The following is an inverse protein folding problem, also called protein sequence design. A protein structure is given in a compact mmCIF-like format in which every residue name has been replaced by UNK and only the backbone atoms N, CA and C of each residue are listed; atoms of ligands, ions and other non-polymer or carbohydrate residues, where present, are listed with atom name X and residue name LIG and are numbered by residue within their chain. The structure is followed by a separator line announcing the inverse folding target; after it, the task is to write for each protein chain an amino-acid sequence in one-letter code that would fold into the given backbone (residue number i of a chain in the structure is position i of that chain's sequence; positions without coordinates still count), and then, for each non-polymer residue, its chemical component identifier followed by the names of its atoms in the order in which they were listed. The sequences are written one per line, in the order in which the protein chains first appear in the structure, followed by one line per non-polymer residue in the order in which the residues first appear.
data_IF_557326866780
#
_entry.id   IF_557326866780
#
_cell.length_a   1.000
_cell.length_b   1.000
_cell.length_c   1.000
_cell.angle_alpha   90.00
_cell.angle_beta   90.00
_cell.angle_gamma   90.00
#
_symmetry.space_group_name_H-M   'P 1'
#
loop_
_entity.id
_entity.type
_entity.pdbx_description
1 polymer ?
#
# COMPACT_ATOMS: atom_id res chain seq x y z
N UNK A 1 11.15 -4.31 -23.31
CA UNK A 1 12.07 -2.61 -22.75
C UNK A 1 13.44 -2.89 -23.19
N UNK A 2 14.05 -2.01 -23.75
CA UNK A 2 15.38 -2.05 -23.96
C UNK A 2 16.47 -1.33 -22.68
N UNK A 3 17.44 -2.06 -22.12
CA UNK A 3 18.34 -1.22 -20.74
C UNK A 3 19.61 -0.97 -21.62
N UNK A 4 20.09 -0.20 -20.57
CA UNK A 4 21.98 0.05 -20.86
C UNK A 4 22.71 -1.63 -19.89
N UNK A 5 23.48 -1.96 -20.80
CA UNK A 5 24.12 -2.72 -20.15
C UNK A 5 25.10 -1.95 -19.27
N UNK A 6 25.24 -3.04 -18.11
CA UNK A 6 26.45 -2.73 -17.04
C UNK A 6 27.10 -3.84 -16.71
N UNK A 7 28.56 -4.08 -16.54
CA UNK A 7 29.10 -5.13 -16.59
C UNK A 7 29.50 -5.29 -14.72
N UNK A 8 28.43 -6.53 -13.98
CA UNK A 8 28.67 -6.53 -12.80
C UNK A 8 29.17 -8.05 -12.49
N UNK A 9 29.66 -8.19 -11.09
CA UNK A 9 30.22 -9.75 -10.88
C UNK A 9 28.90 -10.35 -10.66
N UNK A 10 28.99 -11.72 -10.48
CA UNK A 10 28.00 -12.81 -9.87
C UNK A 10 26.76 -13.24 -11.40
N UNK A 11 26.44 -14.36 -11.58
CA UNK A 11 25.21 -14.95 -12.21
C UNK A 11 24.45 -14.71 -12.53
N UNK A 12 23.85 -13.11 -11.77
CA UNK A 12 22.26 -13.24 -11.85
C UNK A 12 22.48 -11.76 -12.74
N UNK A 13 21.07 -11.44 -13.66
CA UNK A 13 20.43 -10.22 -13.75
C UNK A 13 19.95 -9.04 -12.34
N UNK A 14 20.35 -8.49 -12.60
CA UNK A 14 20.19 -6.71 -11.89
C UNK A 14 19.34 -6.03 -12.77
N UNK A 15 18.43 -5.52 -11.81
CA UNK A 15 17.61 -4.10 -12.39
C UNK A 15 16.97 -3.65 -11.65
N UNK A 16 16.28 -1.74 -11.78
CA UNK A 16 16.04 -1.48 -10.66
C UNK A 16 14.44 -2.10 -10.28
N UNK A 17 14.45 -1.87 -9.24
CA UNK A 17 13.19 -2.17 -8.32
C UNK A 17 11.24 -0.98 -8.87
N UNK A 18 11.70 -0.17 -9.65
CA UNK A 18 11.08 0.40 -10.54
C UNK A 18 10.09 -0.13 -11.21
N UNK A 19 11.37 -1.11 -12.31
CA UNK A 19 11.13 -1.79 -13.24
C UNK A 19 10.41 -3.01 -12.91
N UNK A 20 10.21 -3.35 -11.83
CA UNK A 20 9.73 -4.82 -11.25
C UNK A 20 8.30 -4.82 -11.85
N UNK A 21 7.48 -3.90 -11.84
CA UNK A 21 5.94 -3.52 -11.68
C UNK A 21 5.93 -3.89 -13.49
N UNK A 22 6.59 -3.50 -14.49
CA UNK A 22 6.18 -3.47 -15.60
C UNK A 22 6.03 -4.84 -15.89
N UNK A 23 7.32 -5.38 -15.35
CA UNK A 23 7.80 -7.08 -16.04
C UNK A 23 6.80 -8.11 -15.09
N UNK A 24 6.14 -7.84 -14.06
CA UNK A 24 5.13 -8.04 -13.38
C UNK A 24 6.36 -8.88 -12.57
N UNK A 25 7.62 -9.15 -12.11
CA UNK A 25 8.72 -9.82 -11.41
C UNK A 25 8.79 -9.79 -9.63
N UNK A 26 9.20 -10.29 -8.99
CA UNK A 26 9.39 -10.37 -7.61
C UNK A 26 10.39 -11.37 -7.26
N UNK A 27 11.38 -11.62 -8.25
CA UNK A 27 12.58 -12.61 -7.77
C UNK A 27 12.54 -13.62 -6.16
N UNK A 28 11.97 -14.52 -6.57
CA UNK A 28 11.43 -15.25 -6.02
C UNK A 28 12.16 -16.97 -6.56
N UNK A 29 12.99 -16.50 -7.60
CA UNK A 29 13.42 -17.45 -9.11
C UNK A 29 13.08 -16.97 -9.87
N UNK A 30 12.37 -16.11 -10.89
CA UNK A 30 11.96 -15.50 -12.27
C UNK A 30 13.29 -15.99 -13.01
N UNK A 31 13.19 -15.88 -14.28
CA UNK A 31 14.06 -16.20 -15.10
C UNK A 31 14.01 -15.19 -16.22
N UNK A 32 14.71 -14.23 -17.00
CA UNK A 32 14.67 -13.26 -18.22
C UNK A 32 15.30 -13.45 -19.25
N UNK A 33 14.77 -13.21 -20.28
CA UNK A 33 15.79 -13.85 -21.30
C UNK A 33 16.43 -12.22 -21.46
N UNK A 34 17.59 -12.22 -22.22
CA UNK A 34 18.11 -11.10 -22.81
C UNK A 34 18.36 -11.16 -24.72
N UNK A 35 18.01 -10.05 -24.96
CA UNK A 35 18.60 -10.28 -26.38
C UNK A 35 19.55 -8.90 -26.69
N UNK A 36 20.66 -9.52 -27.77
CA UNK A 36 21.89 -8.21 -27.89
C UNK A 36 21.65 -7.84 -29.30
N UNK A 37 20.80 -6.46 -29.70
CA UNK A 37 21.10 -6.35 -31.08
C UNK A 37 22.26 -5.90 -31.45
N UNK A 38 22.21 -6.43 -33.29
CA UNK A 38 23.32 -6.94 -33.99
C UNK A 38 23.59 -5.82 -34.89
N UNK A 39 22.65 -4.97 -35.40
CA UNK A 39 23.13 -4.07 -36.41
C UNK A 39 23.27 -2.87 -35.85
N UNK A 40 23.53 -1.77 -35.83
CA UNK A 40 23.44 0.13 -35.46
C UNK A 40 22.33 0.15 -35.97
N UNK A 41 21.38 0.05 -36.74
CA UNK A 41 19.94 0.48 -37.13
C UNK A 41 18.66 -0.14 -36.08
N UNK A 42 18.89 -1.53 -35.51
CA UNK A 42 18.21 -2.10 -34.65
C UNK A 42 18.79 -1.56 -33.29
N UNK A 43 19.79 -1.51 -33.07
CA UNK A 43 20.41 -0.40 -31.77
C UNK A 43 20.10 0.55 -31.39
N UNK A 44 19.65 1.43 -32.61
CA UNK A 44 19.10 2.79 -32.47
C UNK A 44 17.41 2.47 -32.48
N UNK A 45 16.77 1.90 -33.23
CA UNK A 45 15.20 1.60 -32.58
C UNK A 45 15.49 1.36 -31.32
N UNK A 46 16.03 0.30 -30.79
CA UNK A 46 15.79 -0.26 -29.10
C UNK A 46 15.98 0.74 -28.30
N UNK A 47 16.69 2.13 -28.72
CA UNK A 47 17.78 2.91 -27.53
C UNK A 47 16.22 4.30 -28.28
N UNK A 48 15.95 4.29 -28.85
CA UNK A 48 14.84 5.62 -29.24
C UNK A 48 13.57 4.92 -29.65
N UNK A 49 13.08 4.15 -29.18
CA UNK A 49 12.01 3.52 -28.94
C UNK A 49 11.59 2.64 -27.87
N UNK A 50 12.18 1.91 -27.89
CA UNK A 50 12.26 0.60 -26.53
C UNK A 50 12.66 0.76 -25.53
N UNK A 51 13.69 2.04 -25.19
CA UNK A 51 14.22 2.43 -23.64
C UNK A 51 13.52 2.62 -22.72
N UNK A 52 13.76 1.54 -21.37
CA UNK A 52 13.29 1.78 -20.30
C UNK A 52 12.40 3.27 -20.12
N UNK A 53 13.02 4.48 -19.62
CA UNK A 53 13.00 5.53 -20.11
C UNK A 53 11.21 6.17 -20.87
N UNK A 54 11.74 5.92 -22.11
CA UNK A 54 10.46 6.21 -22.83
C UNK A 54 8.99 5.57 -22.69
N UNK A 55 9.45 4.04 -22.01
CA UNK A 55 8.45 3.51 -21.32
C UNK A 55 7.75 3.59 -19.98
N UNK A 56 7.61 4.74 -19.94
CA UNK A 56 7.51 5.19 -17.98
C UNK A 56 6.18 5.38 -17.77
N UNK A 57 5.67 5.97 -18.98
CA UNK A 57 4.14 6.03 -19.24
C UNK A 57 3.63 5.12 -20.45
N UNK A 58 2.60 4.61 -20.30
CA UNK A 58 1.70 3.76 -21.18
C UNK A 58 0.77 4.58 -21.51
N UNK A 59 0.39 4.36 -22.82
CA UNK A 59 -0.73 4.92 -23.85
C UNK A 59 -1.98 3.87 -23.14
N UNK A 60 -1.65 2.70 -22.55
CA UNK A 60 -2.78 1.86 -22.66
C UNK A 60 -3.72 2.08 -21.09
N UNK A 61 -3.44 2.97 -20.36
CA UNK A 61 -4.19 4.18 -19.17
C UNK A 61 -4.02 5.28 -19.27
N UNK A 62 -3.35 6.20 -20.06
CA UNK A 62 -2.71 7.17 -20.10
C UNK A 62 -2.08 7.82 -18.90
N UNK A 63 -1.53 6.73 -18.16
CA UNK A 63 -0.64 7.04 -17.02
C UNK A 63 0.65 5.70 -16.80
N UNK A 64 1.62 6.68 -15.85
CA UNK A 64 3.06 5.74 -15.59
C UNK A 64 2.46 4.46 -15.05
N UNK A 65 3.69 3.14 -16.05
CA UNK A 65 3.83 1.49 -15.54
C UNK A 65 4.60 1.73 -14.10
N UNK A 66 5.62 2.59 -14.27
CA UNK A 66 6.63 2.74 -13.08
C UNK A 66 6.67 4.04 -11.89
N UNK A 67 6.75 3.65 -10.90
CA UNK A 67 6.73 4.13 -10.17
C UNK A 67 7.44 3.42 -8.66
N UNK A 68 7.44 4.60 -7.46
CA UNK A 68 8.52 3.86 -6.06
C UNK A 68 7.52 3.09 -5.59
N UNK A 69 8.57 1.99 -5.40
CA UNK A 69 7.54 0.76 -4.63
C UNK A 69 8.38 0.15 -3.61
N UNK A 70 7.49 -1.15 -2.99
CA UNK A 70 8.47 -1.55 -1.50
C UNK A 70 9.30 -0.82 -0.63
N UNK A 71 10.22 -0.80 -0.18
CA UNK A 71 11.39 -0.05 0.83
C UNK A 71 11.21 1.26 0.59
N UNK A 72 11.19 1.64 -0.38
CA UNK A 72 11.77 3.45 -1.25
C UNK A 72 10.01 4.26 -0.83
N UNK A 73 9.38 3.30 -1.11
CA UNK A 73 7.78 3.42 -0.88
C UNK A 73 7.31 3.39 0.92
N UNK A 74 7.76 2.37 1.68
CA UNK A 74 7.80 2.69 3.14
C UNK A 74 8.63 3.91 3.56
N UNK A 75 9.40 4.04 3.19
CA UNK A 75 10.86 4.81 3.51
C UNK A 75 10.16 6.16 3.30
N UNK A 76 9.54 6.45 2.27
CA UNK A 76 9.71 7.87 1.81
C UNK A 76 8.30 8.56 2.23
N UNK A 77 7.22 7.37 2.55
CA UNK A 77 6.37 7.74 3.76
C UNK A 77 6.70 7.86 5.25
N UNK A 78 7.93 7.02 5.59
CA UNK A 78 8.15 7.40 7.29
C UNK A 78 9.12 8.40 7.33
N UNK A 79 9.56 8.80 6.11
CA UNK A 79 10.77 10.12 6.16
C UNK A 79 10.28 11.42 6.10
N UNK A 80 9.04 11.47 5.30
CA UNK A 80 8.02 12.46 5.10
C UNK A 80 7.19 13.04 6.76
N UNK A 81 7.39 12.41 7.68
CA UNK A 81 6.38 12.53 9.21
C UNK A 81 7.22 14.02 9.73
N UNK A 82 6.26 14.45 10.42
CA UNK A 82 6.48 15.52 11.10
C UNK A 82 7.21 15.46 11.71
N UNK A 83 7.53 14.56 12.67
CA UNK A 83 8.66 13.82 13.65
C UNK A 83 9.44 13.45 13.37
N UNK A 84 10.26 13.35 12.13
CA UNK A 84 11.49 13.09 11.67
C UNK A 84 12.21 14.71 11.57
N UNK A 85 13.19 14.68 12.40
CA UNK A 85 14.31 15.59 12.46
C UNK A 85 15.80 14.56 11.81
N UNK A 86 16.60 15.27 10.71
CA UNK A 86 18.05 15.12 10.99
C UNK A 86 18.67 15.87 11.51
N UNK A 87 19.90 15.18 11.68
CA UNK A 87 21.20 16.33 12.36
C UNK A 87 21.93 17.06 11.20
N UNK A 88 22.88 17.59 10.95
CA UNK A 88 23.80 18.45 10.42
C UNK A 88 24.95 17.04 9.50
N UNK A 89 24.90 16.05 10.50
CA UNK A 89 25.72 15.05 9.95
C UNK A 89 24.97 14.38 9.02
N UNK A 90 24.03 13.85 9.31
CA UNK A 90 23.19 12.63 8.84
C UNK A 90 22.35 13.43 7.29
N UNK A 91 22.18 14.70 7.38
CA UNK A 91 21.53 15.31 6.11
C UNK A 91 22.84 15.52 5.30
N UNK A 92 24.28 15.88 5.68
CA UNK A 92 25.14 16.12 4.74
C UNK A 92 25.63 14.56 4.01
N UNK A 93 25.45 13.18 4.88
CA UNK A 93 25.54 12.20 4.78
C UNK A 93 24.21 11.79 3.46
N UNK A 94 23.20 12.15 3.95
CA UNK A 94 22.16 12.09 2.67
C UNK A 94 22.28 12.84 1.27
N UNK A 95 22.80 14.07 1.37
CA UNK A 95 22.80 14.71 0.41
C UNK A 95 23.74 14.40 -0.37
N UNK A 96 24.78 13.53 -0.65
CA UNK A 96 25.79 12.77 -1.46
C UNK A 96 24.92 12.21 -2.27
N UNK A 97 24.41 11.35 -1.90
CA UNK A 97 22.69 10.82 -2.64
C UNK A 97 22.18 11.65 -3.12
N UNK A 98 22.01 12.68 -3.58
CA UNK A 98 21.23 13.01 -4.09
C UNK A 98 21.95 13.46 -5.85
N UNK A 99 21.07 12.70 -6.97
CA UNK A 99 21.56 13.11 -7.76
C UNK A 99 21.89 14.99 -8.62
N UNK A 100 22.76 14.81 -9.09
CA UNK A 100 22.93 16.66 -9.60
C UNK A 100 23.10 17.90 -8.40
N UNK A 101 23.09 17.04 -7.40
CA UNK A 101 23.03 18.18 -6.16
C UNK A 101 24.24 19.24 -6.16
N UNK A 102 23.30 20.68 -6.33
CA UNK A 102 24.33 21.63 -6.23
C UNK A 102 25.19 22.49 -5.17
N UNK A 103 25.81 21.33 -4.85
CA UNK A 103 26.71 21.53 -3.25
C UNK A 103 26.49 22.55 -2.66
N UNK A 104 24.80 22.95 -2.30
CA UNK A 104 24.27 23.57 -1.24
C UNK A 104 23.89 22.72 -0.30
N UNK A 105 24.21 23.25 0.59
CA UNK A 105 23.63 22.59 1.92
C UNK A 105 22.08 23.89 2.03
N UNK A 106 20.68 23.40 2.18
CA UNK A 106 19.51 24.00 2.45
C UNK A 106 19.50 24.62 3.86
N UNK A 107 19.00 25.79 3.88
CA UNK A 107 18.66 26.05 5.67
C UNK A 107 17.97 24.96 6.12
N UNK A 108 18.34 24.94 8.08
CA UNK A 108 17.55 24.35 8.76
C UNK A 108 16.36 24.88 8.58
N UNK A 109 15.02 23.45 8.80
CA UNK A 109 14.01 24.19 9.19
C UNK A 109 13.79 24.61 10.92
N UNK A 110 14.73 24.69 11.78
CA UNK A 110 15.00 25.09 12.80
C UNK A 110 16.24 25.35 13.30
N UNK A 111 16.23 26.61 13.30
CA UNK A 111 18.15 26.96 14.16
C UNK A 111 18.15 26.79 15.46
N UNK A 112 17.45 27.05 16.48
CA UNK A 112 17.44 26.77 18.14
C UNK A 112 16.77 25.84 18.65
N UNK A 113 17.03 24.80 19.99
CA UNK A 113 18.62 25.39 20.01
C UNK A 113 19.72 24.90 19.33
N UNK A 114 19.44 23.85 18.56
CA UNK A 114 20.39 23.02 17.75
C UNK A 114 19.68 23.17 16.24
N UNK A 115 20.58 23.21 15.19
CA UNK A 115 20.26 23.15 13.98
C UNK A 115 19.48 22.06 13.73
N UNK A 116 18.45 21.69 12.83
CA UNK A 116 17.80 20.42 12.47
C UNK A 116 16.96 20.82 11.08
N UNK A 117 16.88 19.63 10.34
CA UNK A 117 16.37 19.86 9.26
C UNK A 117 15.10 18.57 9.25
N UNK A 118 13.86 18.76 8.38
CA UNK A 118 13.20 18.00 8.13
C UNK A 118 13.17 16.74 7.18
N UNK A 119 12.49 15.59 7.42
CA UNK A 119 13.24 14.72 6.17
C UNK A 119 12.36 15.16 4.44
N UNK A 120 11.21 16.20 5.07
CA UNK A 120 9.91 16.55 3.85
C UNK A 120 11.71 17.90 2.97
N UNK A 121 12.36 18.71 3.65
CA UNK A 121 12.99 19.60 3.07
C UNK A 121 14.12 18.29 2.52
N UNK A 122 14.34 17.02 3.06
CA UNK A 122 15.78 16.63 2.26
C UNK A 122 15.11 15.68 1.20
N UNK A 123 13.91 15.24 0.71
CA UNK A 123 12.81 14.80 -0.21
C UNK A 123 12.73 16.04 -1.55
N UNK A 124 12.68 16.90 -1.09
CA UNK A 124 12.44 17.78 -1.36
C UNK A 124 13.49 18.53 -2.51
N UNK A 125 14.98 18.23 -1.94
CA UNK A 125 16.03 18.29 -2.81
C UNK A 125 15.88 16.90 -4.47
N UNK A 126 15.47 15.82 -4.58
CA UNK A 126 15.06 15.09 -5.39
C UNK A 126 13.75 15.06 -6.47
N UNK A 127 12.49 16.58 -5.58
CA UNK A 127 11.67 16.66 -6.59
C UNK A 127 11.99 18.02 -7.62
N UNK A 128 11.42 17.16 -8.75
CA UNK A 128 12.30 18.49 -9.84
C UNK A 128 11.26 20.12 -9.37
N UNK A 129 12.24 20.76 -9.87
CA UNK A 129 11.12 22.26 -9.46
C UNK A 129 10.31 22.67 -10.00
N UNK A 130 9.89 21.95 -11.38
CA UNK A 130 8.95 22.21 -12.47
C UNK A 130 7.47 21.18 -11.76
N UNK A 131 8.11 20.25 -10.60
CA UNK A 131 6.61 19.93 -10.16
C UNK A 131 5.83 20.30 -9.31
N UNK A 132 4.76 21.17 -9.55
CA UNK A 132 3.44 21.39 -8.64
C UNK A 132 2.71 20.86 -8.27
N UNK A 133 1.98 20.32 -6.99
CA UNK A 133 1.11 19.39 -7.02
C UNK A 133 0.16 19.40 -5.39
N UNK A 134 -1.04 19.83 -5.97
CA UNK A 134 -1.70 20.17 -4.67
C UNK A 134 -3.40 19.18 -4.65
N UNK A 135 -3.16 18.11 -3.88
CA UNK A 135 -4.22 17.23 -3.22
C UNK A 135 -5.08 17.63 -2.00
N UNK A 136 -5.95 18.31 -2.05
CA UNK A 136 -7.08 19.15 -1.04
C UNK A 136 -6.80 18.34 0.04
N UNK A 137 -7.50 18.63 1.07
CA UNK A 137 -7.69 17.90 2.03
C UNK A 137 -9.53 17.94 2.37
N UNK A 138 -9.72 16.64 2.68
CA UNK A 138 -11.39 16.81 2.98
C UNK A 138 -12.02 17.54 3.76
N UNK A 139 -11.00 18.16 4.59
CA UNK A 139 -12.02 19.56 5.65
C UNK A 139 -11.49 21.08 4.71
N UNK A 140 -10.79 20.83 3.80
CA UNK A 140 -10.57 22.24 3.21
C UNK A 140 -9.72 23.12 3.99
N UNK A 141 -8.55 22.49 4.54
CA UNK A 141 -8.14 23.21 5.44
C UNK A 141 -6.79 23.73 4.46
N UNK A 142 -5.92 25.06 4.54
CA UNK A 142 -5.15 24.97 4.00
C UNK A 142 -3.69 24.55 4.44
N UNK A 143 -3.64 24.36 5.93
CA UNK A 143 -2.79 23.98 6.62
C UNK A 143 -3.55 22.95 7.80
N UNK A 144 -3.34 21.60 7.24
CA UNK A 144 -3.96 20.54 7.69
C UNK A 144 -3.08 20.03 9.18
N UNK A 145 -3.60 19.70 10.38
CA UNK A 145 -3.33 19.96 11.76
C UNK A 145 -2.19 18.34 11.71
N UNK A 146 -3.15 17.05 11.00
CA UNK A 146 -2.59 15.62 10.69
C UNK A 146 -1.77 15.61 9.53
N UNK A 147 -1.17 16.52 8.91
CA UNK A 147 -0.50 16.76 7.61
C UNK A 147 -1.55 15.83 6.73
N UNK A 148 -2.99 15.97 6.56
CA UNK A 148 -3.54 15.22 5.51
C UNK A 148 -3.18 16.33 4.34
N UNK A 149 -3.94 15.46 3.31
CA UNK A 149 -3.79 16.10 1.50
C UNK A 149 -2.30 15.91 1.07
N UNK A 150 -1.58 16.39 0.42
CA UNK A 150 -0.26 16.86 -0.19
C UNK A 150 -0.73 18.47 -0.80
N UNK A 151 0.49 19.17 -0.54
CA UNK A 151 1.10 20.13 -1.41
C UNK A 151 2.66 20.40 -1.61
N UNK A 152 2.88 20.54 -2.98
CA UNK A 152 4.19 20.23 -3.46
C UNK A 152 3.86 21.98 -4.33
N UNK A 153 4.93 22.68 -3.87
CA UNK A 153 4.92 24.05 -4.64
C UNK A 153 6.32 24.26 -5.21
N UNK A 154 6.78 24.57 -6.42
CA UNK A 154 8.04 24.36 -6.89
C UNK A 154 8.83 23.31 -6.49
N UNK A 155 8.90 22.31 -6.55
CA UNK A 155 9.15 20.93 -5.92
C UNK A 155 9.79 21.06 -4.65
N UNK A 156 9.26 21.90 -3.99
CA UNK A 156 9.19 22.21 -2.50
C UNK A 156 8.17 21.26 -1.53
N UNK A 157 8.51 20.08 -1.21
CA UNK A 157 7.24 19.19 -0.52
C UNK A 157 6.85 20.11 0.86
N UNK A 158 5.82 21.42 0.99
CA UNK A 158 5.36 21.77 2.33
C UNK A 158 4.22 21.33 3.53
N UNK A 159 3.84 20.80 3.09
CA UNK A 159 2.71 19.29 3.86
C UNK A 159 2.12 18.10 3.24
N UNK A 160 2.23 17.17 4.12
CA UNK A 160 1.81 15.99 3.69
C UNK A 160 2.49 14.69 3.67
N UNK A 161 2.20 13.90 3.11
CA UNK A 161 2.79 12.27 3.41
C UNK A 161 2.91 11.40 1.56
N UNK A 162 4.06 11.76 1.62
CA UNK A 162 4.02 10.69 0.18
C UNK A 162 3.88 9.25 0.28
N UNK A 163 2.84 9.26 -0.79
CA UNK A 163 2.20 7.55 -0.75
C UNK A 163 2.20 7.09 -2.14
N UNK A 164 1.46 5.95 -1.77
CA UNK A 164 1.58 5.38 -3.57
C UNK A 164 0.92 6.35 -4.62
N UNK A 165 -0.26 6.86 -3.95
CA UNK A 165 -0.87 8.31 -5.00
C UNK A 165 0.07 9.32 -4.87
N UNK A 166 1.13 9.47 -4.42
CA UNK A 166 1.96 10.67 -5.10
C UNK A 166 3.03 10.43 -5.65
N UNK A 167 4.01 8.93 -5.31
CA UNK A 167 5.12 8.68 -5.62
C UNK A 167 5.17 7.33 -6.72
N UNK A 168 4.01 6.54 -6.63
CA UNK A 168 3.90 5.48 -7.20
C UNK A 168 3.66 5.39 -8.49
N UNK A 169 2.91 4.71 -9.41
CA UNK A 169 2.66 4.47 -10.93
C UNK A 169 0.89 5.37 -10.99
N UNK A 170 0.72 6.02 -10.31
CA UNK A 170 -0.43 7.14 -10.06
C UNK A 170 -0.65 7.66 -11.09
N UNK A 171 -1.95 7.85 -11.69
CA UNK A 171 -2.21 9.49 -12.86
C UNK A 171 -2.42 10.57 -12.24
N UNK A 172 -0.96 11.53 -12.67
CA UNK A 172 -1.12 12.62 -11.91
C UNK A 172 -0.17 13.21 -11.05
N UNK A 173 0.34 11.64 -10.31
CA UNK A 173 1.25 11.83 -9.58
C UNK A 173 2.45 12.10 -9.91
N UNK A 174 3.80 12.40 -9.27
CA UNK A 174 5.09 13.38 -9.13
C UNK A 174 5.58 12.62 -10.65
N UNK A 175 5.94 11.03 -10.87
CA UNK A 175 6.29 10.38 -11.76
C UNK A 175 5.70 10.82 -13.19
N UNK A 176 4.32 11.10 -12.86
CA UNK A 176 3.70 11.46 -14.71
C UNK A 176 3.53 13.24 -14.49
N UNK A 177 4.09 13.84 -13.72
CA UNK A 177 3.84 15.21 -13.94
C UNK A 177 5.78 15.71 -14.04
N UNK A 178 6.59 14.42 -13.55
CA UNK A 178 7.25 15.09 -14.28
C UNK A 178 8.54 14.66 -16.06
N UNK A 179 7.47 13.31 -15.70
CA UNK A 179 7.82 13.09 -17.39
C UNK A 179 6.95 13.83 -18.30
N UNK A 180 5.96 14.61 -18.05
CA UNK A 180 5.60 15.47 -18.99
C UNK A 180 5.69 16.51 -19.11
N UNK A 181 6.50 17.29 -18.17
CA UNK A 181 7.16 18.62 -18.21
C UNK A 181 8.40 18.57 -17.96
N UNK A 182 9.58 16.95 -18.26
CA UNK A 182 10.74 17.12 -18.25
C UNK A 182 11.38 15.83 -19.08
N UNK A 183 10.46 15.29 -18.97
CA UNK A 183 10.26 14.12 -20.45
C UNK A 183 10.89 12.74 -19.80
N UNK A 184 11.20 11.95 -20.16
CA UNK A 184 11.38 10.41 -19.93
C UNK A 184 13.13 10.60 -18.94
N UNK A 185 14.50 11.51 -19.02
CA UNK A 185 15.05 11.69 -18.26
C UNK A 185 15.13 11.82 -17.23
N UNK A 186 14.12 13.34 -16.98
CA UNK A 186 13.60 14.12 -15.28
C UNK A 186 12.70 12.83 -14.64
N UNK A 187 11.76 12.19 -15.29
CA UNK A 187 11.64 11.32 -14.89
C UNK A 187 12.25 10.36 -14.33
N UNK A 188 13.30 9.59 -14.75
CA UNK A 188 14.29 8.56 -14.28
C UNK A 188 15.05 9.14 -13.39
N UNK A 189 15.31 10.42 -13.81
CA UNK A 189 16.49 10.88 -12.39
C UNK A 189 15.80 11.02 -11.23
N UNK A 190 14.21 11.51 -11.39
CA UNK A 190 13.15 11.10 -10.10
C UNK A 190 13.12 10.09 -9.35
N UNK A 191 12.97 8.72 -10.35
CA UNK A 191 13.30 7.60 -9.73
C UNK A 191 14.82 7.12 -8.81
N UNK A 192 15.30 7.11 -9.84
CA UNK A 192 16.73 7.11 -9.43
C UNK A 192 17.47 7.74 -7.38
N UNK A 193 16.81 9.06 -7.68
CA UNK A 193 17.20 9.77 -6.38
C UNK A 193 16.84 9.65 -5.52
N UNK A 194 14.74 9.42 -5.64
CA UNK A 194 14.39 9.13 -4.54
C UNK A 194 14.43 7.74 -4.02
N UNK A 195 14.87 6.78 -4.95
CA UNK A 195 15.50 5.19 -4.23
C UNK A 195 16.59 5.31 -3.67
N UNK A 196 17.77 6.36 -4.22
CA UNK A 196 19.04 6.34 -3.38
C UNK A 196 19.19 6.97 -1.85
N UNK A 197 18.46 8.38 -2.01
CA UNK A 197 18.24 9.29 -0.56
C UNK A 197 17.49 8.42 0.39
N UNK A 198 16.30 7.85 -0.19
CA UNK A 198 15.47 7.25 0.96
C UNK A 198 16.00 6.02 1.11
N UNK A 199 16.30 4.85 0.41
CA UNK A 199 16.96 3.68 0.78
C UNK A 199 18.00 3.47 1.82
N UNK A 200 19.02 5.14 1.70
CA UNK A 200 20.19 4.86 2.25
C UNK A 200 19.74 5.53 3.67
N UNK A 201 19.11 6.40 3.68
CA UNK A 201 18.03 6.60 5.09
C UNK A 201 17.55 5.73 5.44
N UNK A 202 16.72 4.71 5.10
CA UNK A 202 16.40 3.64 5.79
C UNK A 202 16.86 2.63 6.03
N UNK A 203 18.29 2.41 5.71
CA UNK A 203 19.13 1.74 5.56
C UNK A 203 19.86 2.12 7.35
N UNK A 204 19.58 3.32 7.79
CA UNK A 204 20.65 3.43 8.92
C UNK A 204 19.02 4.22 10.13
N UNK A 205 17.72 4.14 9.52
CA UNK A 205 16.83 4.32 10.58
C UNK A 205 16.13 2.69 11.29
N UNK A 206 16.57 1.99 9.66
CA UNK A 206 16.22 0.74 9.76
C UNK A 206 14.34 0.35 9.59
N UNK A 207 13.49 -0.70 9.13
CA UNK A 207 12.10 -0.94 9.29
C UNK A 207 12.35 -2.61 9.49
N UNK A 208 11.38 -2.44 10.20
CA UNK A 208 11.01 -4.14 10.63
C UNK A 208 9.60 -4.50 11.18
N UNK A 209 9.52 -5.71 11.23
CA UNK A 209 8.01 -6.08 11.34
C UNK A 209 8.28 -6.98 11.82
N UNK A 210 7.09 -7.61 13.25
CA UNK A 210 7.22 -8.78 14.03
C UNK A 210 6.12 -8.71 14.81
N UNK A 211 5.90 -10.23 15.49
CA UNK A 211 4.65 -10.03 15.98
C UNK A 211 3.54 -9.15 16.96
N UNK A 212 4.49 -8.67 17.53
CA UNK A 212 3.89 -7.35 18.20
C UNK A 212 3.35 -6.14 17.31
N UNK A 213 3.37 -6.50 16.15
CA UNK A 213 2.85 -5.50 15.37
C UNK A 213 1.75 -5.93 14.95
N UNK A 214 0.71 -7.14 15.19
CA UNK A 214 0.00 -7.66 15.23
C UNK A 214 -1.15 -8.35 16.85
N UNK A 215 -0.55 -7.44 17.78
CA UNK A 215 -0.86 -8.20 19.27
C UNK A 215 -1.89 -6.50 19.37
N UNK A 216 -3.21 -6.62 19.07
CA UNK A 216 -4.21 -5.69 19.70
C UNK A 216 -4.21 -5.19 21.15
N UNK A 217 -4.76 -4.49 21.98
CA UNK A 217 -4.91 -4.59 23.01
C UNK A 217 -6.08 -5.31 23.39
N UNK A 218 -6.21 -5.83 25.20
CA UNK A 218 -7.06 -6.20 25.43
C UNK A 218 -8.12 -5.91 25.33
N UNK A 219 -8.21 -4.28 25.79
CA UNK A 219 -10.19 -3.56 25.42
C UNK A 219 -10.51 -3.51 24.25
N UNK A 220 -9.51 -3.60 22.84
CA UNK A 220 -9.95 -3.69 21.70
C UNK A 220 -10.49 -5.05 21.39
N UNK A 221 -9.76 -6.24 22.09
CA UNK A 221 -9.96 -7.67 22.06
C UNK A 221 -11.69 -7.93 22.36
N UNK A 222 -11.86 -7.48 23.75
CA UNK A 222 -13.13 -7.55 24.22
C UNK A 222 -14.06 -6.45 23.36
N UNK A 223 -13.54 -5.57 22.56
CA UNK A 223 -14.88 -4.90 21.90
C UNK A 223 -14.76 -5.71 20.68
N UNK A 224 -13.93 -6.19 19.85
CA UNK A 224 -14.10 -7.00 19.26
C UNK A 224 -14.89 -8.07 19.01
N UNK A 225 -15.08 -8.88 19.94
CA UNK A 225 -15.79 -9.91 20.99
C UNK A 225 -17.19 -9.86 20.76
N UNK A 226 -17.39 -8.19 21.58
CA UNK A 226 -18.70 -7.55 21.65
C UNK A 226 -19.77 -7.57 19.88
N UNK A 227 -18.79 -6.77 19.58
CA UNK A 227 -19.27 -6.89 17.98
C UNK A 227 -19.69 -8.23 17.09
N UNK A 228 -18.64 -9.38 17.49
CA UNK A 228 -18.87 -10.94 16.52
C UNK A 228 -19.80 -11.44 17.18
N UNK A 229 -19.77 -11.35 18.61
CA UNK A 229 -21.61 -11.80 19.27
C UNK A 229 -22.83 -11.39 19.02
N UNK A 230 -22.84 -9.53 18.36
CA UNK A 230 -24.08 -8.89 18.22
C UNK A 230 -24.50 -9.21 16.79
N UNK A 231 -23.20 -9.65 15.90
CA UNK A 231 -23.70 -10.56 14.69
C UNK A 231 -24.17 -11.68 14.81
N UNK A 232 -23.66 -12.29 15.49
CA UNK A 232 -24.01 -13.96 15.90
C UNK A 232 -25.27 -13.87 16.29
N UNK A 233 -25.70 -13.25 17.24
CA UNK A 233 -27.21 -12.94 17.67
C UNK A 233 -28.35 -12.51 16.21
N UNK A 234 -27.56 -11.65 15.13
CA UNK A 234 -28.42 -10.91 14.38
C UNK A 234 -28.56 -12.44 13.54
N UNK A 235 -27.34 -13.79 13.07
CA UNK A 235 -27.74 -14.39 12.12
C UNK A 235 -28.39 -15.45 12.97
N UNK A 236 -28.64 -15.98 14.41
CA UNK A 236 -29.67 -16.43 15.02
C UNK A 236 -30.92 -16.38 14.68
N UNK A 237 -31.38 -14.42 14.84
CA UNK A 237 -32.37 -13.85 14.89
C UNK A 237 -33.33 -14.31 13.33
N UNK A 238 -32.67 -14.37 12.21
CA UNK A 238 -32.45 -14.15 11.25
C UNK A 238 -32.73 -16.29 10.78
N UNK A 239 -32.31 -16.85 11.27
CA UNK A 239 -32.44 -18.46 11.35
C UNK A 239 -33.59 -18.70 12.39
N UNK A 240 -34.09 -17.92 13.24
CA UNK A 240 -35.42 -18.34 13.96
C UNK A 240 -36.34 -17.57 12.92
N UNK A 241 -36.47 -16.89 12.33
CA UNK A 241 -37.28 -15.88 11.02
C UNK A 241 -37.79 -16.80 10.37
N UNK A 242 -36.41 -17.50 9.90
CA UNK A 242 -36.39 -18.19 8.60
C UNK A 242 -37.51 -19.68 8.63
N UNK A 243 -37.43 -20.15 10.29
CA UNK A 243 -37.88 -21.00 10.40
C UNK A 243 -39.55 -21.14 10.51
N UNK A 244 -39.61 -20.03 11.21
CA UNK A 244 -41.18 -19.58 11.83
C UNK A 244 -41.71 -19.04 10.24
N UNK A 245 -41.07 -19.33 8.86
CA UNK A 245 -41.74 -18.64 8.14
C UNK A 245 -42.08 -17.59 7.65
N UNK A 246 -41.24 -16.01 8.60
CA UNK A 246 -41.83 -15.07 8.60
C UNK A 246 -41.00 -14.07 7.84
N UNK A 247 -39.73 -14.96 6.65
CA UNK A 247 -38.79 -13.97 6.23
C UNK A 247 -39.11 -13.91 4.62
N UNK A 248 -39.32 -12.78 4.57
CA UNK A 248 -39.94 -12.54 3.04
C UNK A 248 -39.15 -12.47 2.19
N UNK A 249 -38.97 -13.19 0.83
CA UNK A 249 -37.82 -13.13 -0.19
C UNK A 249 -38.26 -11.79 -0.82
N UNK A 250 -36.32 -11.13 -0.92
CA UNK A 250 -36.09 -10.20 -2.19
C UNK A 250 -36.66 -10.58 -2.93
N UNK A 251 -36.93 -9.30 -4.11
CA UNK A 251 -36.90 -9.38 -5.48
C UNK A 251 -36.20 -9.72 -6.47
N UNK A 252 -36.48 -11.36 -7.08
CA UNK A 252 -35.78 -12.01 -7.76
C UNK A 252 -35.02 -12.93 -7.34
N UNK A 253 -35.00 -13.03 -5.74
CA UNK A 253 -34.92 -14.20 -4.85
C UNK A 253 -35.65 -14.87 -4.46
N UNK A 254 -34.99 -16.42 -4.14
CA UNK A 254 -35.76 -17.10 -3.06
C UNK A 254 -35.98 -17.40 -1.67
N UNK A 255 -36.26 -17.59 -1.10
CA UNK A 255 -36.26 -17.59 0.59
C UNK A 255 -35.25 -18.11 1.03
N UNK A 256 -34.37 -18.69 0.69
CA UNK A 256 -33.38 -19.25 1.10
C UNK A 256 -31.84 -18.24 0.61
N UNK A 257 -32.08 -18.06 -0.36
CA UNK A 257 -31.23 -17.22 -1.77
C UNK A 257 -31.10 -15.57 -0.45
N UNK A 258 -31.99 -15.40 -0.15
CA UNK A 258 -32.40 -14.20 0.91
C UNK A 258 -31.73 -14.08 1.91
N UNK A 259 -32.00 -15.13 2.65
CA UNK A 259 -31.67 -15.63 3.83
C UNK A 259 -30.01 -15.56 3.73
N UNK A 260 -29.53 -16.24 2.70
CA UNK A 260 -28.01 -16.50 2.60
C UNK A 260 -27.36 -14.88 2.07
N UNK A 261 -27.95 -14.39 1.58
CA UNK A 261 -27.77 -13.00 1.41
C UNK A 261 -27.48 -12.09 2.53
N UNK A 262 -28.99 -12.37 3.45
CA UNK A 262 -29.11 -11.77 4.45
C UNK A 262 -27.59 -11.67 5.94
N UNK A 263 -27.07 -13.08 5.93
CA UNK A 263 -26.44 -13.72 6.93
C UNK A 263 -25.24 -13.41 6.18
N UNK A 264 -25.08 -13.24 4.74
CA UNK A 264 -23.77 -13.20 4.02
C UNK A 264 -23.43 -11.42 4.31
N UNK A 265 -24.31 -10.70 4.23
CA UNK A 265 -24.38 -8.83 4.86
C UNK A 265 -23.67 -9.10 6.41
N UNK A 266 -25.14 -9.22 7.49
CA UNK A 266 -24.37 -9.29 8.70
C UNK A 266 -22.73 -10.06 9.17
N UNK A 267 -22.75 -11.26 8.43
CA UNK A 267 -20.85 -11.54 9.03
C UNK A 267 -19.99 -11.07 8.10
N UNK A 268 -19.99 -10.40 6.81
CA UNK A 268 -19.52 -9.27 6.19
C UNK A 268 -19.45 -7.78 7.27
N UNK A 269 -20.53 -7.21 7.56
CA UNK A 269 -20.49 -6.11 8.28
C UNK A 269 -19.60 -6.29 10.04
N UNK A 270 -20.00 -7.75 10.27
CA UNK A 270 -19.14 -7.88 11.79
C UNK A 270 -17.55 -7.64 10.95
N UNK A 271 -16.75 -8.24 10.45
CA UNK A 271 -15.36 -8.56 9.63
C UNK A 271 -15.53 -6.96 9.96
N UNK A 272 -16.26 -6.03 9.02
CA UNK A 272 -15.54 -4.49 8.98
C UNK A 272 -15.70 -3.52 10.02
N UNK A 273 -16.75 -3.90 10.56
CA UNK A 273 -16.51 -3.42 11.81
C UNK A 273 -15.17 -3.30 13.31
N UNK A 274 -14.94 -4.99 12.82
CA UNK A 274 -14.16 -5.55 13.97
C UNK A 274 -12.97 -4.69 13.69
N UNK A 275 -12.39 -4.76 12.22
CA UNK A 275 -11.41 -4.34 11.69
C UNK A 275 -11.09 -2.49 11.66
N UNK A 276 -12.30 -2.09 11.57
CA UNK A 276 -12.09 -0.71 11.50
C UNK A 276 -12.04 -0.30 13.34
N UNK A 277 -12.68 -0.82 13.94
CA UNK A 277 -12.16 -1.06 15.30
C UNK A 277 -10.39 -0.70 15.64
N UNK A 278 -10.62 -2.44 15.28
CA UNK A 278 -8.76 -2.77 15.61
C UNK A 278 -7.69 -1.77 14.91
N UNK A 279 -8.16 -0.97 13.51
CA UNK A 279 -7.17 0.03 13.12
C UNK A 279 -6.88 0.79 13.45
N UNK A 280 -8.03 1.53 14.44
CA UNK A 280 -8.27 2.74 14.92
C UNK A 280 -7.37 2.57 16.40
N UNK A 281 -7.10 1.35 17.00
CA UNK A 281 -6.62 1.34 18.10
C UNK A 281 -5.10 1.09 17.94
N UNK A 282 -4.58 0.40 16.88
CA UNK A 282 -3.44 0.18 16.52
C UNK A 282 -2.72 2.03 16.34
N UNK A 283 -1.53 1.81 17.42
CA UNK A 283 -0.55 2.83 16.78
C UNK A 283 -0.42 3.48 15.47
N UNK A 284 -0.18 4.50 14.93
CA UNK A 284 0.25 5.19 13.82
C UNK A 284 1.68 4.88 13.61
N UNK A 285 2.44 4.63 14.70
CA UNK A 285 4.12 4.04 14.68
C UNK A 285 4.20 2.44 14.64
N UNK A 286 3.05 1.77 14.58
CA UNK A 286 2.77 0.75 14.05
C UNK A 286 3.90 0.02 12.78
N UNK A 287 3.95 -0.76 12.71
CA UNK A 287 5.08 -0.91 10.88
C UNK A 287 4.12 -1.78 10.11
N UNK A 288 3.25 -2.33 10.56
CA UNK A 288 2.36 -2.73 9.64
C UNK A 288 1.51 -1.70 9.10
N UNK A 289 0.78 -1.16 10.19
CA UNK A 289 0.20 0.32 9.58
C UNK A 289 0.74 1.27 8.84
N UNK A 290 2.26 1.02 9.16
CA UNK A 290 2.82 1.90 8.14
C UNK A 290 3.29 1.82 6.94
N UNK A 291 3.20 0.30 6.66
CA UNK A 291 2.99 -0.42 5.47
C UNK A 291 1.61 -0.27 4.88
N UNK A 292 0.73 -0.34 5.28
CA UNK A 292 -0.59 -0.40 4.75
C UNK A 292 -0.48 1.14 4.21
N UNK A 293 -0.60 2.14 5.22
CA UNK A 293 -0.55 3.64 4.90
C UNK A 293 0.29 4.20 3.64
N UNK A 294 1.27 3.40 3.94
CA UNK A 294 2.28 4.20 2.46
C UNK A 294 1.93 3.93 1.39
N UNK A 295 1.26 2.50 1.15
CA UNK A 295 0.72 0.96 0.32
C UNK A 295 1.97 0.80 -0.45
N UNK A 296 3.15 0.47 0.57
CA UNK A 296 4.05 -0.34 -0.03
C UNK A 296 4.12 -1.98 -0.17
N UNK A 297 3.00 -2.40 0.89
CA UNK A 297 2.40 -3.84 0.71
C UNK A 297 1.32 -4.39 2.25
N UNK A 298 0.28 -4.62 1.65
CA UNK A 298 -0.61 -4.99 2.59
C UNK A 298 -1.97 -4.06 2.55
N UNK A 299 -3.04 -4.04 3.18
CA UNK A 299 -4.25 -3.42 2.92
C UNK A 299 -4.31 -3.50 4.47
N UNK A 300 -5.97 -2.53 4.74
CA UNK A 300 -6.20 -2.67 6.36
C UNK A 300 -6.81 -4.13 6.22
N UNK A 301 -7.41 -4.53 5.38
CA UNK A 301 -8.07 -5.59 5.48
C UNK A 301 -7.24 -7.35 5.93
N UNK A 302 -5.64 -7.03 5.64
CA UNK A 302 -4.92 -7.73 6.08
C UNK A 302 -4.34 -7.76 7.26
N UNK A 303 -4.21 -6.82 8.10
CA UNK A 303 -4.63 -6.69 9.34
C UNK A 303 -5.50 -6.62 9.84
N UNK A 304 -6.61 -6.01 9.53
CA UNK A 304 -8.15 -6.68 10.14
C UNK A 304 -7.82 -8.33 10.38
N UNK A 305 -7.22 -9.52 9.57
CA UNK A 305 -7.35 -10.07 9.65
C UNK A 305 -6.43 -11.12 10.34
N UNK A 306 -5.11 -10.26 10.31
CA UNK A 306 -4.12 -10.72 11.27
C UNK A 306 -4.64 -10.51 12.85
N UNK A 307 -4.68 -9.04 12.90
CA UNK A 307 -5.33 -8.92 14.38
C UNK A 307 -6.89 -9.64 15.32
N UNK A 308 -7.07 -9.04 14.45
CA UNK A 308 -9.59 -9.25 14.79
C UNK A 308 -9.80 -10.49 13.76
N UNK A 309 -10.43 -11.07 12.97
CA UNK A 309 -11.33 -12.22 12.35
C UNK A 309 -10.43 -12.44 11.37
N UNK A 310 -10.57 -13.37 10.87
CA UNK A 310 -10.33 -13.80 9.35
C UNK A 310 -11.80 -13.98 8.86
N UNK A 311 -12.61 -14.02 9.24
CA UNK A 311 -14.20 -14.31 8.69
C UNK A 311 -14.41 -14.90 7.95
N UNK A 312 -16.00 -14.64 6.74
CA UNK A 312 -16.47 -15.71 6.18
C UNK A 312 -15.47 -16.24 4.90
N UNK A 313 -15.51 -17.65 4.83
CA UNK A 313 -15.18 -18.22 3.69
C UNK A 313 -16.38 -18.51 2.81
N UNK A 314 -15.66 -18.05 1.18
CA UNK A 314 -16.42 -18.11 0.38
C UNK A 314 -16.07 -19.30 -0.83
N UNK A 315 -17.01 -20.14 -1.36
CA UNK A 315 -16.98 -21.18 -2.37
C UNK A 315 -17.78 -20.30 -3.07
N UNK A 316 -17.40 -20.56 -4.48
CA UNK A 316 -18.31 -20.17 -5.76
C UNK A 316 -19.28 -19.02 -5.54
N UNK A 317 -19.01 -18.18 -4.61
CA UNK A 317 -19.99 -17.04 -4.19
C UNK A 317 -21.13 -17.38 -3.17
N UNK A 318 -21.12 -18.93 -2.45
CA UNK A 318 -21.69 -19.41 -1.55
C UNK A 318 -20.73 -19.29 -0.36
N UNK A 319 -21.50 -19.51 1.02
CA UNK A 319 -20.69 -20.00 2.35
C UNK A 319 -20.47 -21.37 1.76
N UNK A 320 -19.74 -21.74 2.85
CA UNK A 320 -19.41 -23.19 2.56
C UNK A 320 -20.15 -24.47 2.42
N UNK A 321 -20.63 -25.48 1.32
CA UNK A 321 -21.51 -25.99 0.67
C UNK A 321 -21.66 -26.92 1.53
N UNK A 322 -23.08 -27.77 1.75
CA UNK A 322 -23.32 -28.82 2.51
C UNK A 322 -22.75 -30.21 1.55
N UNK A 323 -21.48 -30.77 2.32
CA UNK A 323 -20.84 -32.00 1.45
C UNK A 323 -21.22 -32.94 1.99
N UNK A 324 -21.81 -33.11 2.89
CA UNK A 324 -22.18 -34.63 3.90
C UNK A 324 -23.91 -34.36 3.66
N UNK A 325 -24.16 -35.55 3.67
CA UNK A 325 -25.16 -35.31 3.73
C UNK A 325 -26.44 -34.26 4.76
N UNK A 326 -27.23 -33.12 4.71
CA UNK A 326 -27.48 -32.12 5.47
C UNK A 326 -26.51 -31.72 5.61
N UNK A 327 -24.76 -31.65 5.65
CA UNK A 327 -24.34 -31.06 6.96
C UNK A 327 -22.72 -30.33 5.75
N UNK A 328 -21.87 -30.02 6.23
CA UNK A 328 -20.29 -29.16 6.27
C UNK A 328 -19.51 -30.25 6.28
N UNK A 329 -19.74 -30.80 7.79
CA UNK A 329 -18.46 -31.57 8.27
C UNK A 329 -19.12 -32.76 9.35
N UNK A 330 -18.12 -33.81 9.40
CA UNK A 330 -19.15 -34.78 10.63
C UNK A 330 -19.24 -34.63 11.87
N UNK A 331 -18.37 -33.49 12.00
CA UNK A 331 -18.66 -32.75 13.66
C UNK A 331 -20.06 -32.00 13.62
N UNK A 332 -20.31 -31.36 12.75
CA UNK A 332 -21.97 -30.67 13.01
C UNK A 332 -23.09 -31.26 12.55
N UNK A 333 -24.38 -31.32 13.17
CA UNK A 333 -25.50 -31.65 13.38
C UNK A 333 -26.14 -31.29 12.02
N UNK A 334 -26.87 -31.84 11.43
CA UNK A 334 -27.75 -31.94 10.38
C UNK A 334 -28.25 -30.83 10.06
N UNK A 335 -29.00 -29.91 8.87
CA UNK A 335 -29.52 -28.59 9.04
C UNK A 335 -29.08 -27.42 9.68
N UNK A 336 -27.26 -27.16 9.57
CA UNK A 336 -27.09 -26.40 10.66
C UNK A 336 -26.47 -25.51 9.87
N UNK A 337 -27.47 -24.13 10.10
CA UNK A 337 -26.72 -23.34 9.40
C UNK A 337 -26.09 -21.99 9.56
N UNK A 338 -25.83 -21.92 11.23
CA UNK A 338 -25.07 -21.11 12.13
C UNK A 338 -23.96 -21.25 11.37
N UNK A 339 -23.41 -19.67 11.62
CA UNK A 339 -21.98 -19.29 10.90
C UNK A 339 -20.48 -19.94 10.82
N UNK A 340 -20.48 -20.69 12.18
CA UNK A 340 -19.68 -21.89 12.58
C UNK A 340 -19.59 -22.62 11.62
N UNK A 341 -20.79 -23.97 11.58
CA UNK A 341 -21.27 -24.81 10.32
C UNK A 341 -20.66 -24.38 9.35
N UNK A 342 -20.72 -23.07 8.84
CA UNK A 342 -21.17 -22.36 7.06
C UNK A 342 -19.46 -21.74 6.83
N UNK A 343 -18.64 -21.92 7.93
CA UNK A 343 -17.42 -21.40 7.73
C UNK A 343 -16.72 -19.93 7.85
N UNK A 344 -17.51 -19.46 8.56
CA UNK A 344 -17.21 -18.09 9.55
C UNK A 344 -15.75 -18.43 10.42
N UNK A 345 -14.81 -18.00 10.30
CA UNK A 345 -13.48 -17.64 11.00
C UNK A 345 -13.53 -16.35 12.20
N UNK A 346 -13.75 -16.81 13.22
CA UNK A 346 -13.90 -16.21 14.36
C UNK A 346 -12.25 -15.58 15.08
N UNK A 347 -11.84 -16.16 14.86
CA UNK A 347 -10.49 -15.95 15.01
C UNK A 347 -9.35 -15.42 14.03
N UNK A 348 -8.42 -14.66 14.56
CA UNK A 348 -7.39 -14.11 13.66
C UNK A 348 -6.60 -15.18 13.20
N UNK A 349 -5.42 -15.14 12.56
CA UNK A 349 -4.20 -15.45 12.29
C UNK A 349 -3.27 -15.88 13.48
N UNK A 350 -3.31 -14.86 14.30
CA UNK A 350 -2.71 -14.71 15.52
C UNK A 350 -3.81 -16.10 16.79
#
# INVERSE_FOLDING_TARGET
MGHRVRVMPYSTFRLNLSVTSPYNADFDGDEMNLHVPQSEETRAEVKELCLVPLNIVSPQKNGPLMGIVQDSLAGAYKLCRRDVFLTKEQIMNCMLWVPNWDGVIPQPAIYKPRPRWTGKQLISMVIPKEVSLFNGTDSGENAPLKDEGLLIQAGQLMYGLLTKKNIGAAAGGIVHISYNELGPEGAMAFLNGVQQVVTYWLLNNGHSIGIGDTIPDAATIAKVQVHIDEEKAEVARLTAMATANELEALPGMNVRATFENKVSMALNQARDKAGTTTQKSLKDSNNAVTMASSGSKGSSINISQMTALVGQQIVEGKRIPFGFKYRTLPHFTKDDYSPEARGFVENSYL
#
